data_IF_745500737922
#
_entry.id   IF_745500737922
#
_cell.length_a   1.000
_cell.length_b   1.000
_cell.length_c   1.000
_cell.angle_alpha   90.00
_cell.angle_beta   90.00
_cell.angle_gamma   90.00
#
_symmetry.space_group_name_H-M   'P 1'
#
loop_
_entity.id
_entity.type
_entity.pdbx_description
1 polymer ?
#
# COMPACT_ATOMS: atom_id res chain seq x y z
N UNK A 1 -9.36 -5.67 7.78
CA UNK A 1 -8.99 -7.15 8.48
C UNK A 1 -7.68 -6.62 8.88
N UNK A 2 -6.44 -6.13 8.63
CA UNK A 2 -5.16 -6.08 9.47
C UNK A 2 -5.10 -4.97 10.75
N UNK A 3 -6.08 -4.29 10.79
CA UNK A 3 -6.27 -3.43 11.85
C UNK A 3 -7.02 -4.76 12.93
N UNK A 4 -7.89 -5.32 12.63
CA UNK A 4 -8.89 -6.25 13.29
C UNK A 4 -8.18 -7.08 13.72
N UNK A 5 -6.94 -7.62 13.43
CA UNK A 5 -5.94 -8.35 13.62
C UNK A 5 -5.28 -8.15 15.12
N UNK A 6 -4.56 -6.90 14.56
CA UNK A 6 -3.75 -5.98 15.86
C UNK A 6 -4.68 -5.94 16.87
N UNK A 7 -5.86 -5.23 16.60
CA UNK A 7 -6.39 -5.15 17.54
C UNK A 7 -6.79 -6.05 18.51
N UNK A 8 -7.33 -7.18 17.82
CA UNK A 8 -7.81 -8.80 18.65
C UNK A 8 -6.41 -9.17 19.60
N UNK A 9 -5.47 -9.65 19.17
CA UNK A 9 -3.75 -9.52 19.78
C UNK A 9 -3.37 -9.13 21.07
N UNK A 10 -3.94 -7.61 20.98
CA UNK A 10 -3.89 -6.41 21.54
C UNK A 10 -5.32 -6.91 23.10
N UNK A 11 -6.36 -6.55 22.55
CA UNK A 11 -7.26 -6.62 23.62
C UNK A 11 -7.20 -8.29 24.26
N UNK A 12 -6.64 -9.81 23.82
CA UNK A 12 -6.46 -10.56 24.75
C UNK A 12 -4.94 -10.77 25.72
N UNK A 13 -4.22 -9.55 25.26
CA UNK A 13 -3.23 -9.82 26.33
C UNK A 13 -3.51 -8.80 27.37
N UNK A 14 -3.90 -7.63 27.06
CA UNK A 14 -4.34 -6.36 27.87
C UNK A 14 -5.08 -5.84 28.28
N UNK A 15 -6.35 -6.57 27.81
CA UNK A 15 -8.04 -5.96 28.01
C UNK A 15 -8.32 -6.98 28.98
N UNK A 16 -8.46 -7.06 30.01
CA UNK A 16 -9.93 -8.85 30.73
C UNK A 16 -11.01 -8.20 30.33
N UNK A 17 -11.67 -9.07 29.58
CA UNK A 17 -12.92 -8.74 29.17
C UNK A 17 -13.17 -7.57 28.00
N UNK A 18 -12.22 -7.89 27.25
CA UNK A 18 -12.31 -6.59 25.86
C UNK A 18 -12.81 -7.19 24.90
N UNK A 19 -13.72 -7.26 23.78
CA UNK A 19 -14.02 -8.39 22.79
C UNK A 19 -14.27 -7.05 21.77
N UNK A 20 -13.85 -7.78 20.62
CA UNK A 20 -13.95 -6.90 19.33
C UNK A 20 -15.43 -7.44 18.47
N UNK A 21 -16.04 -7.03 17.84
CA UNK A 21 -17.19 -6.91 17.28
C UNK A 21 -16.48 -6.61 15.33
N UNK A 22 -16.68 -6.98 14.57
CA UNK A 22 -16.41 -6.63 13.03
C UNK A 22 -17.90 -6.70 12.01
N UNK A 23 -18.07 -5.17 12.14
CA UNK A 23 -19.58 -5.22 11.21
C UNK A 23 -18.70 -4.73 9.08
N UNK A 24 -19.66 -6.14 8.39
CA UNK A 24 -18.43 -5.89 7.30
C UNK A 24 -20.01 -6.67 6.34
N UNK A 25 -19.92 -6.72 5.08
CA UNK A 25 -20.50 -7.83 4.16
C UNK A 25 -19.74 -8.72 4.37
N UNK A 26 -20.40 -9.78 4.26
CA UNK A 26 -20.32 -11.13 4.45
C UNK A 26 -20.59 -12.30 3.32
N UNK A 27 -19.77 -13.24 2.51
CA UNK A 27 -18.72 -13.03 2.81
C UNK A 27 -17.46 -12.10 2.18
N UNK A 28 -16.54 -11.72 2.64
CA UNK A 28 -15.64 -10.72 2.04
C UNK A 28 -15.27 -10.26 0.41
N UNK A 29 -15.90 -9.67 0.03
CA UNK A 29 -15.44 -9.35 -1.53
C UNK A 29 -14.41 -9.70 -1.79
N UNK A 30 -14.11 -10.34 -3.51
CA UNK A 30 -13.24 -10.72 -4.06
C UNK A 30 -12.36 -11.75 -3.55
N UNK A 31 -13.06 -12.74 -2.90
CA UNK A 31 -12.51 -13.68 -1.88
C UNK A 31 -11.38 -13.40 -0.99
N UNK A 32 -11.75 -12.34 -0.21
CA UNK A 32 -10.89 -12.25 0.35
C UNK A 32 -11.16 -12.64 1.79
N UNK A 33 -12.21 -13.36 1.79
CA UNK A 33 -12.61 -14.60 3.38
C UNK A 33 -11.67 -15.52 3.15
N UNK A 34 -11.33 -15.99 2.13
CA UNK A 34 -10.09 -16.90 2.18
C UNK A 34 -9.15 -16.57 2.89
N UNK A 35 -8.89 -15.06 2.47
CA UNK A 35 -7.37 -14.87 3.40
C UNK A 35 -7.75 -14.50 4.82
N UNK A 36 -8.60 -14.24 4.87
CA UNK A 36 -9.01 -13.99 6.66
C UNK A 36 -8.76 -15.13 7.11
N UNK A 37 -9.90 -16.31 6.79
CA UNK A 37 -9.64 -17.67 7.30
C UNK A 37 -8.54 -18.36 7.46
N UNK A 38 -7.41 -17.96 6.23
CA UNK A 38 -6.32 -18.96 6.28
C UNK A 38 -5.16 -18.56 7.49
N UNK A 39 -5.23 -16.71 7.41
CA UNK A 39 -4.34 -16.37 8.01
C UNK A 39 -4.79 -15.41 9.77
N UNK A 40 -6.24 -16.28 9.74
CA UNK A 40 -6.66 -16.00 11.10
C UNK A 40 -7.30 -14.88 11.89
N UNK A 41 -7.27 -14.25 10.83
CA UNK A 41 -7.21 -12.73 11.23
C UNK A 41 -8.57 -12.39 11.61
N UNK A 42 -9.43 -12.68 12.05
CA UNK A 42 -10.61 -12.82 13.28
C UNK A 42 -11.62 -13.90 13.64
N UNK A 43 -11.85 -14.08 14.37
CA UNK A 43 -12.29 -15.30 14.50
C UNK A 43 -13.94 -14.84 15.33
N UNK A 44 -14.31 -14.10 15.63
CA UNK A 44 -15.83 -13.42 15.80
C UNK A 44 -17.04 -13.79 14.86
N UNK A 45 -18.03 -13.24 15.18
CA UNK A 45 -19.73 -13.36 14.25
C UNK A 45 -19.44 -12.19 13.58
N UNK A 46 -19.51 -11.90 12.19
CA UNK A 46 -19.27 -10.90 11.25
C UNK A 46 -20.54 -10.17 11.34
N UNK A 47 -20.52 -9.37 11.69
CA UNK A 47 -22.17 -8.85 11.83
C UNK A 47 -22.42 -7.94 10.31
N UNK A 48 -23.99 -7.86 10.06
CA UNK A 48 -23.99 -6.92 9.04
C UNK A 48 -23.95 -5.57 9.28
N UNK A 49 -23.35 -4.84 8.46
CA UNK A 49 -23.35 -3.30 8.59
C UNK A 49 -24.44 -2.62 8.51
N UNK A 50 -25.80 -2.87 8.42
CA UNK A 50 -26.77 -2.32 8.76
C UNK A 50 -27.29 -2.16 10.12
N UNK A 51 -26.66 -3.17 11.01
CA UNK A 51 -27.06 -3.62 12.38
C UNK A 51 -26.26 -2.34 13.07
N UNK A 52 -25.68 -2.09 12.33
CA UNK A 52 -24.53 -1.24 13.56
C UNK A 52 -25.05 -0.25 14.34
N UNK A 53 -25.89 1.30 14.00
CA UNK A 53 -26.74 2.11 14.43
C UNK A 53 -27.29 1.24 15.17
N UNK A 54 -28.24 0.36 14.70
CA UNK A 54 -29.13 -0.29 16.18
C UNK A 54 -28.34 -0.81 17.27
N UNK A 55 -27.39 -1.68 17.02
CA UNK A 55 -26.85 -2.23 18.18
C UNK A 55 -25.67 -1.04 18.55
N UNK A 56 -25.62 0.28 18.58
CA UNK A 56 -25.06 1.16 19.06
C UNK A 56 -25.91 2.10 19.80
N UNK A 57 -27.50 1.76 19.77
CA UNK A 57 -28.18 2.54 20.07
C UNK A 57 -29.12 1.74 21.20
N UNK A 58 -28.55 0.17 21.32
CA UNK A 58 -29.10 -0.58 22.09
C UNK A 58 -28.86 -0.56 23.43
N UNK A 59 -29.74 0.10 24.22
CA UNK A 59 -29.53 -0.16 25.71
C UNK A 59 -29.90 -1.54 26.58
N UNK A 60 -30.25 -2.02 25.75
CA UNK A 60 -30.78 -3.81 26.13
C UNK A 60 -29.62 -4.68 26.27
N UNK A 61 -28.37 -4.23 25.31
CA UNK A 61 -27.64 -4.89 25.62
C UNK A 61 -26.43 -4.95 27.07
N UNK A 62 -25.85 -5.86 27.49
CA UNK A 62 -24.99 -5.76 28.56
C UNK A 62 -23.83 -5.08 27.63
N UNK A 63 -23.70 -5.63 26.60
CA UNK A 63 -22.25 -4.67 26.04
C UNK A 63 -22.61 -3.22 25.78
N UNK A 64 -21.31 -2.70 26.07
CA UNK A 64 -20.85 -1.24 25.91
C UNK A 64 -19.86 -1.32 25.00
N UNK A 65 -19.95 -0.71 23.95
CA UNK A 65 -18.97 0.19 22.84
C UNK A 65 -18.10 1.05 23.06
N UNK A 66 -16.61 0.89 23.76
CA UNK A 66 -15.87 2.12 24.11
C UNK A 66 -15.35 3.08 22.79
N UNK A 67 -15.31 2.11 21.59
CA UNK A 67 -14.64 2.70 20.35
C UNK A 67 -15.64 1.83 19.41
N UNK A 68 -15.55 2.63 18.42
CA UNK A 68 -16.04 2.43 17.26
C UNK A 68 -14.78 2.89 15.96
N UNK A 69 -14.55 1.68 15.30
CA UNK A 69 -13.63 2.38 14.15
C UNK A 69 -14.28 1.87 12.64
N UNK A 70 -13.89 2.92 12.09
CA UNK A 70 -14.52 2.74 10.97
C UNK A 70 -12.95 2.65 9.83
N UNK A 71 -13.44 1.23 8.90
CA UNK A 71 -12.43 0.69 8.02
C UNK A 71 -11.48 1.63 7.22
N UNK A 72 -12.49 2.52 6.32
CA UNK A 72 -12.47 3.63 5.53
C UNK A 72 -13.63 4.56 5.57
N UNK A 73 -12.82 5.91 6.35
CA UNK A 73 -13.90 6.76 6.43
C UNK A 73 -14.54 7.40 5.10
N UNK A 74 -14.01 6.95 4.01
CA UNK A 74 -14.21 7.94 2.59
C UNK A 74 -15.30 6.57 1.81
N UNK A 75 -15.27 5.39 2.81
CA UNK A 75 -16.57 4.37 2.63
C UNK A 75 -17.81 4.08 3.83
N UNK A 76 -17.31 3.98 4.66
CA UNK A 76 -17.52 3.52 5.78
C UNK A 76 -18.83 4.38 6.46
N UNK A 77 -19.43 5.59 6.13
CA UNK A 77 -19.99 6.15 6.43
C UNK A 77 -20.08 6.95 8.20
N UNK A 78 -19.12 7.71 7.91
CA UNK A 78 -18.99 8.98 8.51
C UNK A 78 -20.66 9.80 8.43
N UNK A 79 -21.64 9.59 9.00
CA UNK A 79 -22.84 10.83 8.52
C UNK A 79 -23.31 10.97 10.10
N UNK A 80 -24.45 11.73 9.90
CA UNK A 80 -25.51 12.46 10.77
C UNK A 80 -26.19 11.35 11.98
N UNK A 81 -26.40 9.96 11.25
CA UNK A 81 -27.16 9.04 12.31
C UNK A 81 -25.91 8.61 12.94
N UNK A 82 -24.77 8.62 12.66
CA UNK A 82 -23.64 8.07 13.58
C UNK A 82 -23.66 9.00 14.67
N UNK A 83 -23.43 10.07 14.43
CA UNK A 83 -23.38 11.48 15.39
C UNK A 83 -24.76 11.53 16.04
N UNK A 84 -25.61 11.21 15.81
CA UNK A 84 -27.24 10.92 16.42
C UNK A 84 -27.00 10.20 17.16
N UNK A 85 -26.48 8.59 16.97
CA UNK A 85 -26.22 7.48 17.78
C UNK A 85 -25.22 7.74 18.94
N UNK A 86 -24.48 8.45 18.96
CA UNK A 86 -23.53 9.04 19.76
C UNK A 86 -24.12 10.29 20.60
N UNK A 87 -24.77 11.02 20.32
CA UNK A 87 -25.44 11.59 20.99
C UNK A 87 -26.56 11.41 21.96
N UNK A 88 -27.33 10.56 21.81
CA UNK A 88 -28.20 10.00 22.33
C UNK A 88 -27.70 8.80 23.61
N UNK A 89 -26.47 8.48 23.63
CA UNK A 89 -26.18 8.07 24.59
C UNK A 89 -25.39 8.82 25.53
N UNK A 90 -25.74 8.03 27.44
CA UNK A 90 -25.54 9.17 28.18
C UNK A 90 -23.80 9.11 28.43
N UNK A 91 -23.73 10.28 29.47
CA UNK A 91 -22.55 10.57 29.37
C UNK A 91 -21.13 9.36 29.96
N UNK A 92 -21.61 8.68 30.61
CA UNK A 92 -20.70 7.03 30.70
C UNK A 92 -20.99 6.49 29.79
N UNK A 93 -21.48 6.23 28.80
CA UNK A 93 -21.40 4.82 27.78
C UNK A 93 -20.99 5.77 26.24
N UNK A 94 -20.34 7.18 26.20
CA UNK A 94 -20.02 7.19 24.94
C UNK A 94 -18.90 6.67 24.46
N UNK A 95 -19.09 6.36 23.11
CA UNK A 95 -17.61 5.94 22.43
C UNK A 95 -16.37 6.86 21.72
N UNK A 96 -15.35 6.79 21.59
CA UNK A 96 -14.12 7.43 20.92
C UNK A 96 -14.22 6.45 19.09
N UNK A 97 -14.44 7.44 18.66
CA UNK A 97 -14.22 7.36 17.06
C UNK A 97 -12.87 7.04 16.47
N UNK A 98 -13.19 5.73 15.55
CA UNK A 98 -11.61 6.16 15.10
C UNK A 98 -11.42 5.69 13.84
N UNK A 99 -11.24 6.69 12.54
CA UNK A 99 -11.22 6.98 10.86
C UNK A 99 -10.20 6.53 10.56
N UNK A 100 -9.73 5.26 10.10
CA UNK A 100 -9.04 4.91 8.84
C UNK A 100 -8.96 5.91 7.51
N UNK A 101 -8.08 6.36 7.16
CA UNK A 101 -7.98 7.32 5.93
C UNK A 101 -6.68 7.38 5.25
N UNK A 102 -6.76 7.32 4.45
CA UNK A 102 -5.48 7.29 3.02
C UNK A 102 -5.34 7.86 1.97
N UNK A 103 -6.25 8.70 2.06
CA UNK A 103 -6.18 10.41 0.89
C UNK A 103 -7.04 11.45 1.77
N UNK A 104 -5.88 12.45 1.90
CA UNK A 104 -6.01 13.87 2.63
C UNK A 104 -7.15 14.63 1.80
N UNK A 105 -6.72 14.23 -0.04
CA UNK A 105 -7.99 14.94 -1.01
C UNK A 105 -9.46 14.61 -1.47
N UNK A 106 -9.51 13.06 -0.19
CA UNK A 106 -10.87 12.62 -0.28
C UNK A 106 -11.74 13.99 1.24
N UNK A 107 -12.65 14.81 0.65
CA UNK A 107 -13.13 15.50 1.27
C UNK A 107 -14.98 15.29 1.26
N UNK A 108 -15.28 14.39 0.98
CA UNK A 108 -16.85 14.48 0.70
C UNK A 108 -17.56 14.22 2.03
N UNK A 109 -16.48 13.30 2.85
CA UNK A 109 -16.99 12.65 4.12
C UNK A 109 -16.32 14.07 5.36
N UNK A 110 -15.67 14.77 5.16
CA UNK A 110 -15.23 15.87 5.85
C UNK A 110 -15.87 16.57 7.21
N UNK A 111 -17.27 17.61 6.05
CA UNK A 111 -17.84 18.41 6.62
C UNK A 111 -18.74 17.89 8.33
N UNK A 112 -18.43 16.74 8.20
CA UNK A 112 -19.18 16.00 9.29
C UNK A 112 -17.96 16.05 10.73
N UNK A 113 -16.99 15.62 10.21
CA UNK A 113 -16.09 15.76 11.24
C UNK A 113 -15.97 17.28 12.43
N UNK A 114 -16.25 17.97 11.49
CA UNK A 114 -16.54 19.27 12.82
C UNK A 114 -17.13 18.83 14.44
N UNK A 115 -18.26 18.30 14.42
CA UNK A 115 -19.04 18.10 15.39
C UNK A 115 -18.44 16.54 16.29
N UNK A 116 -17.49 15.83 15.51
CA UNK A 116 -17.05 15.34 16.53
C UNK A 116 -15.50 15.64 16.72
N UNK A 117 -14.78 16.63 16.32
CA UNK A 117 -14.05 17.47 16.70
C UNK A 117 -14.24 18.41 18.22
N UNK A 118 -15.50 18.65 17.82
CA UNK A 118 -15.93 19.81 19.28
C UNK A 118 -16.23 19.03 20.00
N UNK A 119 -16.57 17.66 20.16
CA UNK A 119 -16.72 17.07 20.92
C UNK A 119 -15.80 15.91 21.65
N UNK A 120 -14.14 16.12 21.31
CA UNK A 120 -13.10 15.36 20.91
C UNK A 120 -13.38 14.18 21.48
N UNK A 121 -13.91 13.45 20.46
CA UNK A 121 -14.25 12.32 20.47
C UNK A 121 -13.73 11.14 19.28
N UNK A 122 -13.21 11.93 18.11
CA UNK A 122 -12.63 11.29 17.43
C UNK A 122 -11.14 11.18 16.83
N UNK A 123 -10.21 10.87 16.31
CA UNK A 123 -8.72 10.29 16.04
C UNK A 123 -8.69 9.82 14.52
N UNK A 124 -7.65 10.25 13.86
CA UNK A 124 -7.89 9.91 12.33
C UNK A 124 -6.58 8.66 12.64
N UNK A 125 -6.42 8.00 12.02
CA UNK A 125 -5.66 6.74 12.01
C UNK A 125 -5.21 6.06 10.40
N UNK A 126 -4.39 7.06 9.87
CA UNK A 126 -3.44 7.24 8.55
C UNK A 126 -2.72 6.02 8.33
N UNK A 127 -3.00 5.22 7.38
CA UNK A 127 -2.08 4.03 6.78
C UNK A 127 -0.77 4.39 6.27
N UNK A 128 0.00 5.47 6.31
CA UNK A 128 0.96 5.97 6.09
C UNK A 128 1.66 7.33 6.40
N UNK A 129 2.53 7.55 7.05
CA UNK A 129 3.21 8.52 7.89
C UNK A 129 3.30 10.17 7.37
N UNK A 130 3.55 10.13 5.79
CA UNK A 130 3.35 11.09 4.97
C UNK A 130 1.59 11.82 4.87
N UNK A 131 0.73 10.50 4.91
CA UNK A 131 -0.72 10.89 4.86
C UNK A 131 -0.76 11.75 6.07
N UNK A 132 -0.26 10.74 7.74
CA UNK A 132 -0.55 11.73 8.88
C UNK A 132 -0.16 13.34 8.92
N UNK A 133 1.29 13.38 8.25
CA UNK A 133 1.35 14.46 8.00
C UNK A 133 0.56 15.84 7.07
N UNK A 134 -0.10 14.83 6.07
CA UNK A 134 -0.48 15.70 5.52
C UNK A 134 -2.04 16.38 6.41
N UNK A 135 -2.58 15.14 6.86
CA UNK A 135 -3.87 15.17 7.59
C UNK A 135 -3.30 16.44 8.79
N UNK A 136 -2.33 16.46 9.40
CA UNK A 136 -2.17 17.55 10.26
C UNK A 136 -1.80 18.46 9.38
N UNK A 137 -1.54 19.08 8.68
CA UNK A 137 -0.98 20.10 8.09
C UNK A 137 -2.65 20.98 7.50
N UNK A 138 -3.56 19.93 6.76
CA UNK A 138 -4.86 20.44 7.02
C UNK A 138 -5.58 20.66 8.06
N UNK A 139 -5.44 19.97 8.83
CA UNK A 139 -6.38 20.51 10.48
C UNK A 139 -5.68 21.75 10.57
N UNK A 140 -4.38 22.31 10.66
CA UNK A 140 -3.52 23.37 10.77
C UNK A 140 -3.88 24.08 10.08
N UNK A 141 -4.66 24.12 9.07
CA UNK A 141 -5.28 25.40 8.29
C UNK A 141 -6.80 25.58 8.64
N UNK A 142 -7.26 24.34 8.98
CA UNK A 142 -8.85 24.30 9.36
C UNK A 142 -9.18 25.12 10.84
N UNK A 143 -8.09 25.23 11.79
CA UNK A 143 -7.88 25.27 12.79
C UNK A 143 -7.56 26.96 12.74
N UNK A 144 -6.90 27.47 11.82
CA UNK A 144 -7.16 29.04 11.26
C UNK A 144 -7.90 29.43 10.25
N UNK A 145 -8.92 28.63 10.18
CA UNK A 145 -10.15 29.65 9.31
C UNK A 145 -10.96 30.57 9.82
N UNK A 146 -11.19 31.28 9.09
CA UNK A 146 -12.44 32.40 9.04
C UNK A 146 -13.73 32.45 9.37
N UNK A 147 -13.91 31.15 9.07
CA UNK A 147 -15.33 30.35 9.43
C UNK A 147 -15.30 29.72 11.17
N UNK A 148 -15.72 30.59 12.38
CA UNK A 148 -16.30 30.42 13.41
C UNK A 148 -16.45 29.22 14.05
N UNK A 149 -17.51 28.55 12.95
CA UNK A 149 -17.93 27.07 13.22
C UNK A 149 -16.65 26.59 12.95
N UNK A 150 -16.26 26.51 12.33
CA UNK A 150 -14.79 25.24 11.95
C UNK A 150 -13.46 25.85 12.98
N UNK A 151 -13.10 27.11 12.96
CA UNK A 151 -12.09 27.90 13.64
C UNK A 151 -12.46 27.08 15.11
N UNK A 152 -13.70 27.47 15.39
CA UNK A 152 -13.80 26.92 17.24
C UNK A 152 -13.70 25.42 17.49
N UNK A 153 -13.97 24.55 16.71
CA UNK A 153 -14.44 23.11 16.69
C UNK A 153 -12.77 22.58 17.32
N UNK A 154 -11.84 23.05 17.31
CA UNK A 154 -10.43 22.58 18.03
C UNK A 154 -9.69 21.63 17.09
N UNK A 155 -9.71 21.64 15.48
CA UNK A 155 -8.75 20.87 14.56
C UNK A 155 -7.10 20.30 15.08
N UNK A 156 -6.50 21.85 15.74
CA UNK A 156 -5.46 21.80 16.35
C UNK A 156 -5.33 20.64 17.29
N UNK A 157 -6.20 20.04 17.87
CA UNK A 157 -5.74 19.06 19.22
C UNK A 157 -6.27 17.76 18.48
N UNK A 158 -6.78 17.26 17.49
CA UNK A 158 -6.98 15.88 16.76
C UNK A 158 -6.13 14.95 16.57
N UNK A 159 -5.89 13.72 17.54
CA UNK A 159 -5.01 13.12 17.53
C UNK A 159 -5.07 12.39 16.12
N UNK A 160 -3.92 12.16 15.93
CA UNK A 160 -3.33 11.34 14.16
C UNK A 160 -2.43 10.51 14.97
N UNK A 161 -2.75 9.43 14.95
CA UNK A 161 -1.62 8.00 15.08
C UNK A 161 -2.08 6.83 13.65
N UNK A 162 -0.33 6.43 13.28
CA UNK A 162 -0.62 5.96 11.84
C UNK A 162 -0.56 4.46 12.19
N UNK A 163 -0.95 3.60 11.42
CA UNK A 163 -1.00 1.81 11.60
C UNK A 163 -1.36 1.71 9.55
N UNK A 164 -0.17 0.96 9.83
CA UNK A 164 0.54 0.37 8.41
C UNK A 164 0.04 -1.02 8.33
N UNK A 165 -1.18 -1.53 7.34
CA UNK A 165 -1.57 -2.63 6.95
C UNK A 165 -0.89 -2.98 6.04
N UNK A 166 -0.42 -4.37 7.36
CA UNK A 166 0.75 -4.95 6.30
C UNK A 166 0.17 -6.36 6.84
N UNK A 167 0.01 -7.65 6.28
CA UNK A 167 -0.17 -8.94 6.35
C UNK A 167 0.82 -9.54 6.89
N UNK A 168 0.94 -10.82 7.55
CA UNK A 168 1.65 -11.95 7.28
C UNK A 168 1.45 -12.97 6.05
N UNK A 169 1.37 -12.42 4.70
CA UNK A 169 1.06 -13.17 3.72
C UNK A 169 1.94 -15.06 3.62
N UNK A 170 2.99 -14.63 4.27
CA UNK A 170 3.84 -15.64 4.66
C UNK A 170 5.07 -15.79 3.46
N UNK A 171 5.87 -16.81 3.30
CA UNK A 171 7.11 -16.74 2.34
C UNK A 171 6.58 -17.22 0.91
N UNK A 172 7.48 -15.89 -0.09
CA UNK A 172 7.60 -16.68 -1.26
C UNK A 172 8.12 -17.69 -1.90
N UNK A 173 8.03 -18.56 -2.70
CA UNK A 173 8.76 -19.81 -3.19
C UNK A 173 10.01 -19.28 -3.74
N UNK A 174 10.69 -20.81 -3.04
CA UNK A 174 12.07 -20.50 -3.67
C UNK A 174 12.38 -20.91 -4.77
N UNK A 175 13.32 -20.45 -5.52
CA UNK A 175 13.64 -20.09 -7.26
C UNK A 175 14.85 -20.31 -7.39
N UNK A 176 15.64 -21.64 -7.93
CA UNK A 176 16.86 -22.19 -8.15
C UNK A 176 17.52 -21.03 -8.91
N UNK A 177 17.43 -20.16 -10.00
CA UNK A 177 17.85 -19.00 -10.92
C UNK A 177 17.01 -17.99 -10.68
N UNK A 178 18.63 -17.18 -10.51
CA UNK A 178 18.52 -15.74 -9.92
C UNK A 178 18.77 -14.90 -10.96
N UNK A 179 18.40 -14.96 -11.94
CA UNK A 179 18.36 -14.16 -12.78
C UNK A 179 16.99 -13.16 -12.77
N UNK A 180 16.91 -11.98 -12.30
CA UNK A 180 15.95 -11.06 -12.69
C UNK A 180 14.97 -11.24 -13.47
N UNK A 181 13.86 -11.56 -14.14
CA UNK A 181 13.13 -11.85 -14.76
C UNK A 181 11.33 -11.62 -14.69
N UNK A 182 10.46 -11.59 -14.08
CA UNK A 182 9.31 -11.19 -13.34
C UNK A 182 9.16 -10.02 -12.14
N UNK A 183 9.03 -8.74 -13.48
CA UNK A 183 8.54 -7.38 -12.78
C UNK A 183 7.35 -6.85 -12.50
N UNK A 184 6.71 -6.37 -12.12
CA UNK A 184 4.99 -6.29 -11.62
C UNK A 184 4.66 -4.38 -11.67
N UNK A 185 3.80 -3.71 -11.93
CA UNK A 185 3.75 -2.35 -11.83
C UNK A 185 2.06 -2.90 -11.28
N UNK A 186 1.96 -2.68 -10.04
CA UNK A 186 0.52 -2.81 -9.12
C UNK A 186 -0.30 -1.41 -9.11
N UNK A 187 -1.62 -1.66 -9.39
CA UNK A 187 -2.64 -0.41 -9.43
C UNK A 187 -3.73 -0.17 -10.48
N UNK A 188 -4.43 0.85 -10.85
CA UNK A 188 -5.10 0.88 -11.48
C UNK A 188 -4.66 1.19 -13.20
N UNK A 189 -4.85 1.02 -13.94
CA UNK A 189 -4.71 1.19 -15.35
C UNK A 189 -4.62 2.53 -16.24
N UNK A 190 -4.38 3.31 -14.98
CA UNK A 190 -4.53 4.83 -15.33
C UNK A 190 -3.24 5.89 -15.27
N UNK A 191 -3.01 6.16 -16.43
CA UNK A 191 -1.36 6.68 -17.38
C UNK A 191 -1.53 8.60 -16.64
N UNK A 192 -2.73 8.50 -16.01
CA UNK A 192 -2.90 10.08 -14.71
C UNK A 192 -1.77 9.26 -12.98
N UNK A 193 -2.10 7.98 -12.91
CA UNK A 193 -1.27 7.35 -11.56
C UNK A 193 -0.45 6.77 -12.07
N UNK A 194 -0.24 6.38 -12.64
CA UNK A 194 1.38 5.21 -13.15
C UNK A 194 1.57 5.82 -14.50
N UNK A 195 3.24 6.10 -14.66
CA UNK A 195 3.84 6.19 -15.82
C UNK A 195 3.93 5.12 -16.87
N UNK A 196 3.16 4.26 -17.56
CA UNK A 196 2.83 3.68 -17.85
C UNK A 196 3.37 3.50 -19.30
N UNK A 197 3.64 5.05 -19.98
CA UNK A 197 4.06 5.22 -21.33
C UNK A 197 5.24 5.03 -21.31
N UNK A 198 5.84 6.03 -20.26
CA UNK A 198 7.09 6.22 -20.27
C UNK A 198 8.27 4.67 -19.71
N UNK A 199 7.21 3.63 -19.36
CA UNK A 199 7.91 2.47 -19.00
C UNK A 199 7.86 1.69 -19.96
N UNK A 200 6.81 1.96 -20.86
CA UNK A 200 7.05 1.24 -22.19
C UNK A 200 8.08 2.11 -23.26
N UNK A 201 7.86 2.88 -23.75
CA UNK A 201 9.22 3.75 -24.29
C UNK A 201 10.50 3.53 -23.74
N UNK A 202 10.72 3.21 -22.59
CA UNK A 202 12.36 3.16 -22.10
C UNK A 202 12.28 1.40 -22.51
N UNK A 203 11.24 0.54 -22.48
CA UNK A 203 11.52 -0.82 -22.76
C UNK A 203 12.22 -1.49 -24.04
N UNK A 204 10.73 -0.65 -24.80
CA UNK A 204 11.17 -1.07 -26.56
C UNK A 204 12.34 -0.14 -26.81
N UNK A 205 12.93 0.99 -26.56
CA UNK A 205 14.32 1.37 -26.98
C UNK A 205 15.38 0.71 -26.38
N UNK A 206 15.27 0.02 -25.11
CA UNK A 206 16.17 -1.00 -24.54
C UNK A 206 16.35 -2.16 -25.21
N UNK A 207 15.39 -2.43 -25.77
CA UNK A 207 15.09 -4.08 -26.59
C UNK A 207 15.54 -3.83 -27.88
N UNK A 208 15.36 -2.76 -28.74
CA UNK A 208 16.01 -2.06 -29.28
C UNK A 208 17.74 -1.73 -29.91
N UNK A 209 18.22 -1.75 -28.48
CA UNK A 209 19.34 -1.65 -28.43
C UNK A 209 20.32 -3.23 -28.46
N UNK A 210 19.44 -3.99 -27.37
CA UNK A 210 19.95 -5.33 -27.14
C UNK A 210 18.57 -6.05 -26.85
N UNK A 211 18.13 -7.05 -27.63
CA UNK A 211 17.40 -8.00 -26.95
C UNK A 211 17.44 -9.11 -26.14
N UNK A 212 18.62 -9.06 -26.26
CA UNK A 212 19.55 -10.54 -25.81
C UNK A 212 19.36 -10.50 -24.62
N UNK A 213 19.40 -9.49 -24.09
CA UNK A 213 19.85 -9.14 -22.64
C UNK A 213 18.41 -9.39 -21.73
N UNK A 214 17.52 -9.09 -22.20
CA UNK A 214 15.96 -9.43 -22.12
C UNK A 214 15.75 -10.80 -21.77
N UNK A 215 16.43 -11.13 -23.11
CA UNK A 215 15.89 -12.91 -23.31
C UNK A 215 14.86 -12.97 -24.15
N UNK A 216 15.02 -11.98 -25.64
CA UNK A 216 14.36 -12.03 -26.68
C UNK A 216 15.18 -12.46 -28.41
N UNK A 217 14.38 -12.96 -28.81
CA UNK A 217 15.06 -12.87 -30.43
C UNK A 217 14.58 -11.27 -31.02
N UNK A 218 15.87 -10.85 -32.11
CA UNK A 218 15.65 -9.40 -32.60
C UNK A 218 14.85 -9.19 -33.43
N UNK A 219 13.62 -7.97 -33.52
CA UNK A 219 12.30 -8.10 -34.20
C UNK A 219 12.43 -8.16 -35.45
N UNK A 220 11.87 -9.10 -36.12
CA UNK A 220 11.58 -8.98 -37.64
C UNK A 220 10.92 -7.83 -38.01
N UNK A 221 11.17 -7.34 -39.09
CA UNK A 221 10.64 -5.95 -39.18
C UNK A 221 9.56 -5.43 -40.08
N UNK A 222 8.69 -6.35 -39.55
CA UNK A 222 7.03 -6.56 -40.27
C UNK A 222 6.34 -5.85 -38.99
N UNK A 223 5.53 -5.10 -39.92
CA UNK A 223 3.95 -3.82 -39.06
C UNK A 223 3.75 -5.23 -38.00
N UNK A 224 3.63 -4.70 -37.07
CA UNK A 224 2.79 -5.21 -35.49
C UNK A 224 3.44 -6.49 -35.34
N UNK A 225 4.98 -6.86 -35.33
CA UNK A 225 5.94 -8.05 -35.11
C UNK A 225 5.98 -7.78 -33.52
N UNK A 226 5.89 -8.50 -32.35
CA UNK A 226 6.16 -8.65 -31.17
C UNK A 226 7.63 -9.05 -31.21
N UNK A 227 8.40 -8.98 -29.93
CA UNK A 227 9.38 -9.40 -29.55
C UNK A 227 9.36 -10.87 -29.16
N UNK A 228 9.76 -12.15 -29.73
CA UNK A 228 9.63 -13.70 -29.15
C UNK A 228 10.60 -14.12 -28.35
N UNK A 229 10.45 -15.02 -27.62
CA UNK A 229 11.31 -15.25 -26.64
C UNK A 229 12.75 -16.27 -26.91
N UNK A 230 13.72 -15.94 -26.72
CA UNK A 230 14.75 -17.26 -27.05
C UNK A 230 14.96 -18.29 -25.91
N UNK A 231 14.25 -19.04 -26.66
CA UNK A 231 13.97 -20.56 -26.06
C UNK A 231 15.51 -21.41 -26.00
N UNK A 232 16.39 -20.86 -26.79
CA UNK A 232 17.75 -21.54 -26.65
C UNK A 232 18.55 -20.95 -25.50
N UNK A 233 18.08 -19.77 -24.55
CA UNK A 233 18.68 -19.25 -23.43
C UNK A 233 18.22 -20.00 -22.32
N UNK A 234 19.49 -20.57 -21.35
CA UNK A 234 18.86 -21.25 -20.03
C UNK A 234 18.27 -20.02 -18.92
N UNK A 235 18.91 -18.80 -19.48
CA UNK A 235 17.62 -17.55 -18.40
C UNK A 235 16.93 -17.55 -18.61
N UNK A 236 15.34 -17.10 -17.92
CA UNK A 236 14.16 -16.89 -18.37
C UNK A 236 13.80 -15.71 -18.95
N UNK A 237 12.90 -14.98 -20.04
CA UNK A 237 13.05 -14.48 -20.54
C UNK A 237 12.12 -13.25 -19.77
N UNK A 238 12.49 -11.96 -19.44
CA UNK A 238 12.23 -10.79 -18.81
C UNK A 238 10.96 -10.88 -19.15
N UNK A 239 9.75 -10.48 -17.99
CA UNK A 239 8.02 -10.32 -18.34
C UNK A 239 7.77 -8.73 -17.13
N UNK A 240 7.08 -8.41 -17.55
CA UNK A 240 6.70 -7.07 -17.28
C UNK A 240 4.80 -7.56 -16.89
N UNK A 241 4.51 -7.73 -15.27
CA UNK A 241 3.20 -7.68 -15.25
C UNK A 241 2.60 -6.83 -14.80
N UNK A 242 1.56 -6.50 -15.03
CA UNK A 242 0.57 -5.42 -15.02
C UNK A 242 -0.88 -5.56 -14.27
N UNK A 243 -0.87 -5.91 -13.04
CA UNK A 243 -2.08 -5.72 -11.78
C UNK A 243 -2.53 -4.88 -11.32
N UNK A 244 -4.17 -5.28 -11.57
CA UNK A 244 -5.24 -4.13 -10.92
C UNK A 244 -6.41 -4.14 -12.00
N UNK A 245 -7.03 -3.30 -11.96
CA UNK A 245 -7.93 -2.79 -12.75
C UNK A 245 -8.08 -1.68 -13.95
N UNK A 246 -9.05 -2.22 -14.87
CA UNK A 246 -9.45 -0.92 -16.30
C UNK A 246 -8.52 -1.73 -17.22
N UNK A 247 -8.41 -0.70 -18.11
CA UNK A 247 -8.08 -1.14 -19.57
C UNK A 247 -6.17 -0.46 -19.64
N UNK A 248 -5.55 -1.08 -20.59
CA UNK A 248 -4.48 -0.28 -21.10
C UNK A 248 -4.37 -0.65 -22.32
N UNK A 249 -3.92 -0.38 -23.45
CA UNK A 249 -3.37 -0.16 -24.85
C UNK A 249 -1.63 -0.79 -24.34
N UNK A 250 -0.93 -2.08 -24.93
CA UNK A 250 -0.25 -2.49 -25.11
C UNK A 250 0.60 -2.28 -26.49
N UNK A 251 1.76 -1.59 -26.86
CA UNK A 251 2.36 -1.19 -28.15
C UNK A 251 2.69 -2.97 -28.86
N UNK A 252 1.91 -3.39 -30.11
CA UNK A 252 1.76 -4.82 -30.84
C UNK A 252 3.69 -5.17 -30.24
N UNK A 253 4.65 -4.67 -30.64
CA UNK A 253 5.83 -5.16 -30.19
C UNK A 253 6.07 -5.69 -28.73
N UNK A 254 5.39 -4.96 -27.77
CA UNK A 254 5.68 -5.60 -26.07
C UNK A 254 4.34 -7.14 -26.20
N UNK A 255 3.94 -7.09 -27.00
CA UNK A 255 2.56 -8.60 -26.54
C UNK A 255 3.59 -9.62 -25.95
N UNK A 256 4.36 -10.15 -26.65
CA UNK A 256 4.78 -10.82 -25.44
C UNK A 256 6.02 -10.80 -24.51
N UNK A 257 6.06 -9.78 -24.67
CA UNK A 257 6.60 -9.48 -22.86
C UNK A 257 5.97 -8.59 -21.35
N UNK A 258 4.94 -7.99 -21.84
CA UNK A 258 3.70 -7.26 -21.18
C UNK A 258 2.95 -8.33 -21.01
N UNK A 259 2.31 -8.91 -19.89
CA UNK A 259 0.83 -9.48 -19.40
C UNK A 259 0.58 -8.44 -18.16
N UNK A 260 -1.39 -8.18 -18.83
CA UNK A 260 -2.31 -7.59 -17.94
C UNK A 260 -3.12 -8.56 -17.49
N UNK A 261 -3.18 -8.63 -16.09
CA UNK A 261 -4.15 -9.53 -15.55
C UNK A 261 -5.24 -8.38 -14.25
N UNK A 262 -5.99 -8.42 -15.04
CA UNK A 262 -7.73 -7.66 -14.78
C UNK A 262 -8.14 -8.09 -13.64
N UNK A 263 -8.45 -7.53 -12.43
CA UNK A 263 -9.65 -7.92 -11.37
C UNK A 263 -9.79 -8.87 -11.08
N UNK A 264 -7.93 -9.43 -10.48
CA UNK A 264 -8.01 -10.87 -10.16
C UNK A 264 -8.65 -10.57 -8.56
N UNK A 265 -9.39 -11.90 -7.93
CA UNK A 265 -9.73 -11.89 -6.72
C UNK A 265 -8.06 -12.16 -5.62
N UNK A 266 -8.55 -12.20 -4.34
CA UNK A 266 -7.60 -11.92 -3.69
C UNK A 266 -6.17 -13.36 -3.66
N UNK A 267 -6.80 -14.05 -4.00
CA UNK A 267 -6.06 -15.23 -3.75
C UNK A 267 -5.40 -15.60 -4.59
N UNK A 268 -5.40 -15.21 -6.17
CA UNK A 268 -5.02 -15.41 -7.18
C UNK A 268 -3.90 -14.16 -7.33
N UNK A 269 -4.62 -12.73 -6.73
CA UNK A 269 -3.91 -11.58 -6.77
C UNK A 269 -2.40 -11.85 -6.04
N UNK A 270 -2.83 -12.42 -4.79
CA UNK A 270 -1.48 -12.42 -3.76
C UNK A 270 -0.21 -13.74 -4.14
N UNK A 271 -1.34 -14.98 -4.67
CA UNK A 271 0.02 -15.91 -5.56
C UNK A 271 0.84 -15.15 -6.38
N UNK A 272 0.15 -14.34 -7.31
CA UNK A 272 1.03 -13.72 -8.71
C UNK A 272 1.63 -13.04 -8.03
N UNK A 273 1.59 -12.44 -7.41
CA UNK A 273 2.21 -11.45 -6.79
C UNK A 273 3.54 -12.04 -6.12
N UNK A 274 3.40 -12.65 -5.38
CA UNK A 274 4.38 -13.27 -4.51
C UNK A 274 5.50 -14.32 -5.52
N UNK A 275 5.13 -14.26 -7.04
CA UNK A 275 6.17 -15.08 -8.02
C UNK A 275 6.61 -13.17 -8.70
N UNK A 276 6.72 -12.20 -8.20
CA UNK A 276 7.40 -11.06 -8.66
C UNK A 276 9.03 -11.05 -7.86
N UNK A 277 9.93 -10.32 -8.58
CA UNK A 277 11.06 -10.54 -8.24
C UNK A 277 11.26 -8.88 -7.59
N UNK A 278 10.48 -8.16 -8.55
CA UNK A 278 10.43 -6.28 -8.14
C UNK A 278 9.08 -5.90 -8.18
N UNK A 279 8.68 -4.98 -7.06
CA UNK A 279 7.61 -4.21 -7.57
C UNK A 279 8.08 -2.95 -8.38
N UNK A 280 7.26 -1.91 -9.08
CA UNK A 280 7.59 -0.60 -9.45
C UNK A 280 6.56 0.17 -9.14
N UNK A 281 6.40 1.09 -8.33
CA UNK A 281 5.47 1.83 -8.14
C UNK A 281 4.67 2.72 -9.55
N UNK A 282 6.24 3.12 -10.07
CA UNK A 282 5.53 3.84 -11.42
C UNK A 282 4.78 5.16 -11.46
N UNK A 283 4.95 6.00 -10.39
CA UNK A 283 4.04 6.89 -9.56
C UNK A 283 4.42 7.84 -10.80
N UNK A 284 3.38 8.59 -11.86
CA UNK A 284 3.12 9.42 -12.09
C UNK A 284 2.94 10.66 -11.73
N UNK A 285 2.00 10.70 -10.36
CA UNK A 285 1.22 11.78 -9.87
C UNK A 285 2.08 12.37 -8.12
N UNK A 286 2.04 13.48 -7.73
CA UNK A 286 2.72 13.98 -6.38
C UNK A 286 1.93 13.38 -5.77
N UNK A 287 0.45 13.57 -5.64
CA UNK A 287 -0.22 12.97 -4.75
C UNK A 287 0.09 11.51 -3.71
N UNK A 288 0.64 10.74 -4.33
CA UNK A 288 1.52 9.52 -3.98
C UNK A 288 2.33 9.97 -2.63
N UNK A 289 3.51 11.03 -2.67
CA UNK A 289 4.13 11.17 -1.90
C UNK A 289 4.14 12.54 -0.84
N UNK A 290 2.95 12.83 -0.59
CA UNK A 290 2.34 14.22 0.08
C UNK A 290 1.06 13.63 0.51
N UNK A 291 0.30 13.22 0.02
CA UNK A 291 -1.38 13.29 0.23
C UNK A 291 -2.32 11.93 0.41
N UNK A 292 -1.76 11.08 -0.57
CA UNK A 292 -2.41 9.60 -1.14
C UNK A 292 -1.26 8.82 -0.13
N UNK A 293 -2.02 7.32 0.28
CA UNK A 293 -1.25 6.24 0.59
C UNK A 293 -1.44 5.52 -0.70
N UNK A 294 -0.25 4.57 -1.30
CA UNK A 294 -0.67 3.58 -2.38
C UNK A 294 -0.66 2.50 -1.79
N UNK A 295 -1.87 1.16 -2.02
CA UNK A 295 -1.80 0.19 -2.10
C UNK A 295 -0.27 -0.86 -2.34
N UNK A 296 0.02 -0.43 -3.72
CA UNK A 296 1.26 -0.69 -4.30
C UNK A 296 2.34 -0.92 -3.07
N UNK A 297 2.27 -0.58 -2.20
CA UNK A 297 3.76 -0.42 -1.35
C UNK A 297 3.30 -1.52 0.01
N UNK A 298 2.06 -1.24 0.59
CA UNK A 298 1.68 -2.15 1.76
C UNK A 298 1.44 -3.70 0.58
N UNK A 299 0.72 -4.14 -0.50
CA UNK A 299 0.85 -5.19 -1.27
C UNK A 299 2.19 -5.84 -1.25
N UNK A 300 3.27 -5.03 -1.55
CA UNK A 300 5.09 -5.50 -2.35
C UNK A 300 4.95 -5.90 -0.67
N UNK A 301 5.48 -5.14 0.73
CA UNK A 301 5.77 -5.67 1.41
C UNK A 301 4.67 -6.82 2.08
N UNK A 302 3.31 -7.12 1.55
CA UNK A 302 2.75 -8.26 2.44
C UNK A 302 3.06 -9.46 1.69
N UNK A 303 3.13 -9.36 0.36
CA UNK A 303 4.11 -10.58 -0.78
C UNK A 303 5.58 -10.75 -0.17
N UNK A 304 6.26 -9.81 -0.06
CA UNK A 304 7.68 -10.24 0.47
C UNK A 304 8.66 -9.66 -0.90
N UNK A 305 8.00 -8.53 -1.89
CA UNK A 305 8.56 -8.22 -2.99
C UNK A 305 9.44 -6.97 -3.02
N UNK A 306 10.51 -6.74 -3.25
CA UNK A 306 11.15 -5.49 -2.59
C UNK A 306 10.81 -4.47 -3.99
N UNK A 307 10.25 -3.29 -3.32
CA UNK A 307 9.85 -2.15 -4.12
C UNK A 307 11.22 -1.30 -4.93
N UNK A 308 10.78 -0.76 -6.52
CA UNK A 308 12.01 -0.28 -6.84
C UNK A 308 12.22 1.04 -6.89
N UNK A 309 12.89 1.86 -5.69
CA UNK A 309 12.02 3.45 -5.19
C UNK A 309 13.40 4.07 -5.38
N UNK A 310 13.05 5.54 -5.26
CA UNK A 310 13.52 6.83 -4.92
C UNK A 310 13.76 7.30 -4.33
N UNK A 311 14.68 8.14 -3.95
CA UNK A 311 14.84 8.22 -1.84
C UNK A 311 13.49 9.32 -1.72
N UNK A 312 13.38 9.93 -2.88
CA UNK A 312 11.91 10.75 -2.54
C UNK A 312 10.89 9.58 -1.73
N UNK A 313 11.02 8.60 -2.88
CA UNK A 313 9.81 7.86 -2.25
C UNK A 313 9.79 7.03 -0.99
N UNK A 314 11.14 6.62 -0.67
CA UNK A 314 11.72 6.49 0.79
C UNK A 314 11.50 7.72 2.14
N UNK A 315 11.62 8.84 1.41
CA UNK A 315 11.03 9.79 2.17
C UNK A 315 9.40 9.96 2.84
N UNK A 316 8.87 9.58 1.53
CA UNK A 316 7.25 9.65 1.62
C UNK A 316 6.97 8.19 2.13
N UNK A 317 7.10 7.00 2.16
CA UNK A 317 7.10 5.40 2.69
C UNK A 317 7.80 5.38 3.96
N UNK A 318 7.51 6.23 5.10
CA UNK A 318 8.91 6.00 5.99
C UNK A 318 8.95 4.65 6.26
N UNK A 319 8.17 3.85 6.48
CA UNK A 319 8.18 2.37 6.83
C UNK A 319 8.57 1.81 6.46
N UNK A 320 9.01 1.94 4.62
CA UNK A 320 9.65 0.99 4.23
C UNK A 320 10.58 2.09 3.82
N UNK A 321 11.44 3.11 4.69
CA UNK A 321 13.16 3.33 4.32
C UNK A 321 13.81 2.40 4.88
N UNK A 322 13.55 1.09 4.66
CA UNK A 322 14.56 0.01 4.84
C UNK A 322 14.96 -0.74 4.16
N UNK A 323 15.86 -0.69 3.56
CA UNK A 323 16.73 -2.04 2.46
C UNK A 323 16.20 -3.55 2.16
N UNK A 324 15.58 -3.53 3.38
CA UNK A 324 15.27 -5.42 3.70
C UNK A 324 14.01 -4.85 2.54
N UNK A 325 13.19 -4.00 2.61
CA UNK A 325 11.84 -3.74 1.57
C UNK A 325 11.95 -3.23 0.04
N UNK A 326 13.41 -2.50 0.41
CA UNK A 326 13.33 -1.62 -1.27
C UNK A 326 14.75 -2.27 -1.36
N UNK A 327 14.59 -1.71 -3.24
CA UNK A 327 15.84 -1.12 -3.79
C UNK A 327 15.65 0.04 -4.16
N UNK A 328 17.18 1.06 -3.94
CA UNK A 328 16.81 1.95 -3.81
C UNK A 328 17.89 2.88 -5.47
N UNK A 329 17.67 2.97 -6.29
CA UNK A 329 17.55 3.31 -7.73
C UNK A 329 17.78 5.29 -7.06
N UNK A 330 19.16 5.64 -8.11
CA UNK A 330 19.50 6.80 -7.87
C UNK A 330 17.76 7.46 -9.02
N UNK A 331 17.65 8.40 -8.94
CA UNK A 331 16.51 9.51 -10.04
C UNK A 331 16.43 9.17 -11.01
N UNK A 332 17.84 9.67 -11.35
CA UNK A 332 18.82 10.06 -12.84
C UNK A 332 19.14 8.30 -13.60
N UNK A 333 18.58 7.91 -12.70
CA UNK A 333 17.95 5.96 -13.49
C UNK A 333 16.92 5.77 -13.66
N UNK A 334 16.68 5.70 -14.69
CA UNK A 334 15.00 5.21 -15.13
C UNK A 334 14.68 3.69 -15.09
N UNK A 335 13.31 3.50 -14.21
CA UNK A 335 13.03 2.10 -13.91
C UNK A 335 14.27 1.27 -14.73
N UNK A 336 13.43 1.21 -16.20
CA UNK A 336 13.95 0.11 -16.92
C UNK A 336 15.45 -0.21 -16.97
N UNK A 337 15.97 0.77 -16.62
CA UNK A 337 17.23 0.52 -16.91
C UNK A 337 18.51 0.18 -15.50
N UNK A 338 17.27 0.70 -14.54
CA UNK A 338 17.31 0.31 -13.22
C UNK A 338 17.23 -1.57 -13.64
N UNK A 339 16.38 -1.86 -13.81
CA UNK A 339 16.10 -3.43 -14.02
C UNK A 339 16.93 -4.32 -14.93
N UNK A 340 17.43 -3.31 -16.21
CA UNK A 340 18.32 -4.22 -16.74
C UNK A 340 19.75 -3.97 -16.17
N UNK A 341 19.77 -3.49 -15.45
CA UNK A 341 21.50 -3.30 -14.64
C UNK A 341 21.20 -4.37 -13.53
N UNK A 342 20.33 -4.77 -12.89
CA UNK A 342 20.02 -5.46 -11.84
C UNK A 342 19.93 -7.11 -12.83
N UNK A 343 19.56 -6.81 -13.42
CA UNK A 343 19.21 -8.34 -14.62
C UNK A 343 20.18 -8.45 -14.98
N UNK A 344 21.38 -7.60 -15.23
CA UNK A 344 22.73 -8.23 -16.15
C UNK A 344 23.81 -8.70 -15.07
N UNK A 345 23.31 -8.13 -14.15
CA UNK A 345 24.86 -7.82 -12.70
C UNK A 345 25.36 -6.30 -13.18
N UNK A 346 25.17 -6.04 -14.02
CA UNK A 346 25.99 -4.90 -14.59
C UNK A 346 25.55 -3.52 -14.91
N UNK A 347 25.49 -2.47 -14.16
CA UNK A 347 25.42 -1.37 -14.75
C UNK A 347 26.52 0.04 -15.26
N UNK A 348 27.22 -0.94 -16.37
CA UNK A 348 28.36 -0.21 -16.74
C UNK A 348 27.62 0.50 -17.73
N UNK A 349 26.55 0.51 -18.73
CA UNK A 349 25.82 0.70 -19.78
C UNK A 349 25.67 2.31 -19.44
N UNK A 350 24.87 2.33 -18.32
CA UNK A 350 24.74 3.40 -17.22
C UNK A 350 25.96 4.49 -16.87
N UNK A 351 26.59 4.00 -16.40
CA UNK A 351 28.04 4.36 -15.90
C UNK A 351 28.83 4.70 -16.87
N UNK A 352 28.98 4.52 -17.77
CA UNK A 352 29.97 5.18 -19.52
C UNK A 352 29.37 6.64 -19.72
N UNK A 353 28.10 6.65 -19.58
CA UNK A 353 27.16 7.82 -19.97
C UNK A 353 28.15 8.95 -18.97
N UNK A 354 28.42 10.28 -19.84
CA UNK A 354 29.45 11.56 -19.82
C UNK A 354 28.53 12.02 -19.21
N UNK A 355 29.01 12.84 -18.12
CA UNK A 355 28.11 13.94 -17.38
C UNK A 355 27.20 13.37 -15.63
N UNK A 356 27.01 12.17 -15.75
CA UNK A 356 27.38 11.56 -13.87
C UNK A 356 27.62 12.20 -13.21
N UNK A 357 27.66 12.84 -11.66
CA UNK A 357 29.21 13.00 -11.29
C UNK A 357 28.82 11.96 -10.08
N UNK A 358 29.83 12.07 -9.19
CA UNK A 358 30.09 11.47 -8.10
C UNK A 358 29.07 10.71 -6.97
N UNK A 359 28.04 11.91 -6.24
CA UNK A 359 26.89 11.08 -5.87
C UNK A 359 26.08 10.16 -6.60
N UNK A 360 25.43 10.42 -8.19
CA UNK A 360 24.72 9.23 -9.01
C UNK A 360 25.58 7.38 -9.07
N UNK A 361 26.92 8.45 -9.59
CA UNK A 361 27.85 6.66 -9.47
C UNK A 361 27.76 5.60 -7.87
N UNK A 362 28.16 6.53 -6.76
CA UNK A 362 27.91 6.03 -5.61
C UNK A 362 26.99 5.22 -5.50
N UNK A 363 25.71 5.86 -5.65
CA UNK A 363 24.27 5.38 -5.98
C UNK A 363 23.80 4.59 -6.67
N UNK A 364 24.44 4.14 -8.06
CA UNK A 364 24.12 2.85 -8.52
C UNK A 364 25.23 1.98 -7.87
N UNK A 365 26.31 1.85 -7.56
CA UNK A 365 27.15 1.00 -7.02
C UNK A 365 26.59 0.69 -5.80
N UNK A 366 26.15 1.10 -5.23
CA UNK A 366 24.92 1.01 -3.70
C UNK A 366 24.02 -0.05 -3.85
N UNK A 367 23.23 0.31 -5.05
CA UNK A 367 21.71 -0.06 -5.34
C UNK A 367 22.86 -1.41 -6.23
N UNK A 368 23.42 -1.74 -6.98
CA UNK A 368 24.19 -2.60 -7.44
C UNK A 368 25.07 -3.80 -6.48
N UNK A 369 25.51 -3.35 -5.57
CA UNK A 369 25.92 -3.84 -4.17
C UNK A 369 25.07 -4.72 -3.74
N UNK A 370 23.77 -4.28 -3.36
CA UNK A 370 22.59 -4.46 -2.73
C UNK A 370 21.75 -5.52 -3.11
N UNK A 371 21.84 -5.07 -4.63
CA UNK A 371 21.02 -6.19 -5.38
C UNK A 371 19.26 -6.53 -5.13
N UNK A 372 18.53 -7.19 -5.88
CA UNK A 372 17.30 -7.29 -5.53
C UNK A 372 16.83 -8.58 -4.90
N UNK A 373 17.96 -9.66 -4.65
CA UNK A 373 17.26 -10.56 -3.63
C UNK A 373 17.14 -10.46 -2.47
N UNK A 374 16.67 -11.10 -1.89
CA UNK A 374 16.26 -10.53 -0.11
C UNK A 374 16.05 -11.79 1.00
N UNK A 375 17.20 -11.53 2.04
CA UNK A 375 16.87 -12.69 2.50
C UNK A 375 15.86 -13.09 3.57
N UNK A 376 14.86 -13.93 3.70
CA UNK A 376 13.33 -14.20 4.24
C UNK A 376 13.83 -13.80 5.70
N UNK A 377 14.77 -14.40 6.68
CA UNK A 377 14.64 -13.69 8.04
C UNK A 377 14.89 -12.16 8.15
N UNK A 378 15.79 -11.90 7.48
CA UNK A 378 15.75 -10.63 7.46
C UNK A 378 14.47 -9.69 7.43
N UNK A 379 13.66 -10.32 6.16
CA UNK A 379 11.99 -9.73 5.81
C UNK A 379 11.43 -9.49 7.04
N UNK A 380 11.57 -10.88 7.70
CA UNK A 380 10.57 -11.37 8.25
C UNK A 380 10.90 -10.11 9.65
N UNK A 381 12.25 -9.86 10.14
CA UNK A 381 12.28 -9.42 11.17
C UNK A 381 11.96 -7.60 10.93
N UNK A 382 12.19 -7.24 9.69
CA UNK A 382 11.65 -5.98 9.21
C UNK A 382 9.93 -6.25 9.32
N UNK A 383 8.89 -6.78 9.11
CA UNK A 383 7.92 -6.66 9.01
C UNK A 383 7.12 -7.10 10.71
N UNK A 384 8.07 -7.73 11.34
CA UNK A 384 7.87 -8.07 12.71
C UNK A 384 7.99 -7.07 13.62
N UNK A 385 9.08 -6.09 13.36
CA UNK A 385 9.51 -4.38 13.99
C UNK A 385 8.42 -4.00 13.58
N UNK A 386 7.05 -3.47 12.29
CA UNK A 386 6.72 -3.11 11.63
C UNK A 386 5.11 -3.27 12.62
N UNK A 387 5.14 -4.50 12.74
CA UNK A 387 3.48 -5.14 13.59
C UNK A 387 3.57 -4.75 15.32
N UNK A 388 4.88 -4.96 15.41
CA UNK A 388 5.32 -4.32 17.29
C UNK A 388 5.15 -2.44 16.96
N UNK A 389 4.93 -1.68 15.63
CA UNK A 389 4.71 -0.20 16.43
C UNK A 389 3.22 -0.28 16.25
N UNK A 390 2.86 -1.18 15.06
CA UNK A 390 0.80 -0.72 14.71
C UNK A 390 0.69 -1.32 16.36
N UNK A 391 0.79 -2.36 17.25
CA UNK A 391 0.67 -2.96 18.30
C UNK A 391 0.39 -1.41 19.53
N UNK A 392 2.12 -1.00 19.55
CA UNK A 392 1.94 0.15 20.29
C UNK A 392 1.04 1.45 20.23
N UNK A 393 0.50 1.22 18.66
CA UNK A 393 -0.40 2.25 18.52
C UNK A 393 -2.25 1.59 18.97
N UNK A 394 -2.40 0.62 18.66
CA UNK A 394 -3.60 0.08 19.19
C UNK A 394 -3.84 0.20 20.97
N UNK A 395 -2.25 -0.25 21.76
CA UNK A 395 -2.21 0.07 23.26
C UNK A 395 -2.73 1.36 23.26
N UNK A 396 -2.06 2.73 22.39
CA UNK A 396 -2.62 3.78 22.67
C UNK A 396 -4.18 3.71 22.67
N UNK A 397 -4.59 3.49 21.65
CA UNK A 397 -6.21 3.73 21.22
C UNK A 397 -7.14 3.13 22.18
N UNK A 398 -6.74 2.20 22.92
CA UNK A 398 -7.29 1.09 24.23
C UNK A 398 -7.09 2.15 25.38
N UNK A 399 -5.75 2.89 25.63
CA UNK A 399 -5.55 3.19 26.54
C UNK A 399 -6.51 4.77 26.80
N UNK A 400 -6.96 5.61 25.43
CA UNK A 400 -6.92 6.79 25.83
C UNK A 400 -9.19 6.68 25.63
N UNK A 401 -9.29 5.50 26.31
CA UNK A 401 -10.74 5.14 26.89
C UNK A 401 -11.23 5.82 28.12
#
# INVERSE_FOLDING_TARGET
MALAWTVGRVLERSVAGGSLQVYAPSPFGFDFQTVVDDLDLYHGKIHNPDDLIRDLRSTRTETIYDIVILGTCEIDGLNDELLAAWDERDEHHKFKLICIVHDVTDTTWQPVITEWTRRNTIRFLPISEHVANGFRQLFDILADSDDEEIRSAGYEHLPIDVHIPVLDLGDKPDRPFRTLSNVVIQGSFTKSRRDYDNIFDDLLASLEDDPTVWGYLPLLGTPGASYEPDHSLRSPPFRLFLLGSGWLEIPAELKNIVTMHVDLNYTDFYALMKEMDVCLPAFADNGYYQRQASSTFAMAVECNVPLLVTDRMKKAYTYVNDDRAVITRPAAMREIDAVKALRQGSALDFLEQSGYNAPIRNSVHRMMRRGWVRNREEVRAFKQSLWEKNERVVERLLRDL
#
